data_IF_529473505603
#
_entry.id   IF_529473505603
#
_cell.length_a   1.000
_cell.length_b   1.000
_cell.length_c   1.000
_cell.angle_alpha   90.00
_cell.angle_beta   90.00
_cell.angle_gamma   90.00
#
_symmetry.space_group_name_H-M   'P 1'
#
loop_
_entity.id
_entity.type
_entity.pdbx_description
1 polymer ?
#
# COMPACT_ATOMS: atom_id res chain seq x y z
N UNK A 1 -57.31 60.00 -8.93
CA UNK A 1 -57.09 58.39 -8.08
C UNK A 1 -57.25 57.35 -9.43
N UNK A 2 -55.54 57.16 -9.35
CA UNK A 2 -55.25 55.97 -10.19
C UNK A 2 -54.88 55.14 -9.94
N UNK A 3 -55.62 53.69 -10.09
CA UNK A 3 -55.28 52.55 -9.65
C UNK A 3 -54.39 51.42 -10.35
N UNK A 4 -53.08 50.92 -9.74
CA UNK A 4 -52.26 50.37 -10.50
C UNK A 4 -52.47 49.37 -10.09
N UNK A 5 -52.07 48.16 -10.78
CA UNK A 5 -52.58 46.50 -11.11
C UNK A 5 -51.30 46.04 -10.17
N UNK A 6 -51.46 44.82 -9.67
CA UNK A 6 -50.23 44.32 -8.54
C UNK A 6 -49.73 42.93 -9.81
N UNK A 7 -49.82 43.29 -10.17
CA UNK A 7 -48.70 41.54 -11.28
C UNK A 7 -47.94 41.11 -10.15
N UNK A 8 -48.95 39.76 -9.74
CA UNK A 8 -48.10 38.64 -8.83
C UNK A 8 -46.66 37.32 -9.41
N UNK A 9 -45.54 37.73 -9.68
CA UNK A 9 -45.10 37.15 -10.09
C UNK A 9 -45.10 35.46 -9.64
N UNK A 10 -45.42 34.70 -10.07
CA UNK A 10 -45.21 32.73 -9.16
C UNK A 10 -43.95 32.92 -9.59
N UNK A 11 -43.27 33.09 -8.91
CA UNK A 11 -42.02 31.86 -8.84
C UNK A 11 -41.78 30.70 -9.18
N UNK A 12 -41.90 29.66 -9.81
CA UNK A 12 -41.73 28.55 -9.78
C UNK A 12 -40.53 27.74 -9.79
N UNK A 13 -40.35 27.62 -8.44
CA UNK A 13 -39.38 26.96 -8.37
C UNK A 13 -39.05 25.27 -9.28
N UNK A 14 -38.86 24.97 -9.77
CA UNK A 14 -38.28 23.93 -10.30
C UNK A 14 -37.31 23.14 -9.42
N UNK A 15 -37.66 22.50 -8.85
CA UNK A 15 -36.98 21.69 -7.99
C UNK A 15 -35.71 20.69 -9.25
N UNK A 16 -34.92 20.76 -9.59
CA UNK A 16 -34.24 20.43 -10.02
C UNK A 16 -34.04 19.08 -9.22
N UNK A 17 -34.36 17.65 -9.19
CA UNK A 17 -33.85 16.55 -8.86
C UNK A 17 -31.93 16.23 -9.16
N UNK A 18 -31.39 16.95 -7.97
CA UNK A 18 -29.99 16.21 -8.25
C UNK A 18 -30.14 14.70 -8.16
N UNK A 19 -29.75 14.06 -9.77
CA UNK A 19 -29.77 12.63 -9.69
C UNK A 19 -28.66 12.43 -9.04
N UNK A 20 -28.52 11.62 -8.23
CA UNK A 20 -27.41 11.09 -7.36
C UNK A 20 -26.81 10.06 -8.54
N UNK A 21 -25.45 10.66 -8.77
CA UNK A 21 -24.14 9.22 -9.70
C UNK A 21 -24.57 8.46 -8.94
N UNK A 22 -25.31 7.48 -10.00
CA UNK A 22 -25.00 5.54 -10.32
C UNK A 22 -24.06 5.57 -10.68
N UNK A 23 -23.49 4.09 -9.68
CA UNK A 23 -21.85 3.42 -10.43
C UNK A 23 -22.91 2.37 -11.14
N UNK A 24 -22.55 1.90 -11.89
CA UNK A 24 -22.72 0.88 -12.65
C UNK A 24 -21.76 -0.66 -12.36
N UNK A 25 -22.62 -1.90 -12.03
CA UNK A 25 -21.98 -2.85 -11.87
C UNK A 25 -22.55 -4.25 -12.07
N UNK A 26 -21.53 -5.17 -12.46
CA UNK A 26 -22.27 -6.37 -12.57
C UNK A 26 -22.02 -7.65 -11.74
N UNK A 27 -23.14 -8.41 -11.57
CA UNK A 27 -23.06 -9.58 -10.83
C UNK A 27 -22.18 -10.76 -11.17
N UNK A 28 -21.06 -11.00 -10.28
CA UNK A 28 -20.34 -11.79 -11.04
C UNK A 28 -19.79 -13.35 -10.61
N UNK A 29 -21.11 -13.42 -9.10
CA UNK A 29 -21.08 -14.77 -8.26
C UNK A 29 -22.53 -15.25 -9.20
N UNK A 30 -21.89 -16.78 -8.88
CA UNK A 30 -23.67 -17.68 -10.19
C UNK A 30 -24.86 -16.79 -9.44
N UNK A 31 -24.79 -16.67 -8.43
CA UNK A 31 -26.29 -15.76 -7.65
C UNK A 31 -25.77 -15.28 -6.65
N UNK A 32 -26.79 -13.99 -5.96
CA UNK A 32 -26.23 -13.38 -4.74
C UNK A 32 -27.71 -12.86 -4.99
N UNK A 33 -27.91 -12.94 -2.76
CA UNK A 33 -28.77 -12.44 -2.54
C UNK A 33 -28.83 -11.31 -2.14
N UNK A 34 -30.23 -10.40 -2.41
CA UNK A 34 -29.99 -8.77 -1.97
C UNK A 34 -30.67 -8.71 -0.70
N UNK A 35 -30.20 -8.17 0.38
CA UNK A 35 -30.58 -7.71 1.94
C UNK A 35 -31.05 -6.76 1.51
N UNK A 36 -32.47 -6.69 2.43
CA UNK A 36 -33.01 -5.69 3.17
C UNK A 36 -32.46 -4.84 4.42
N UNK A 37 -31.18 -4.73 4.76
CA UNK A 37 -30.41 -3.78 5.31
C UNK A 37 -28.80 -4.74 5.27
N UNK A 38 -27.83 -3.78 5.48
CA UNK A 38 -26.37 -3.92 5.37
C UNK A 38 -25.97 -5.35 6.43
N UNK A 39 -26.59 -6.43 6.79
CA UNK A 39 -26.23 -7.20 7.61
C UNK A 39 -26.53 -8.59 6.95
N UNK A 40 -26.13 -9.67 7.67
CA UNK A 40 -26.43 -11.12 7.32
C UNK A 40 -27.58 -11.68 7.45
N UNK A 41 -28.34 -11.19 8.31
CA UNK A 41 -29.68 -11.35 8.97
C UNK A 41 -30.57 -10.95 8.61
N UNK A 42 -29.78 -10.07 7.55
CA UNK A 42 -31.38 -9.18 6.85
C UNK A 42 -32.53 -9.70 6.04
N UNK A 43 -33.45 -9.94 6.07
CA UNK A 43 -34.36 -10.55 4.96
C UNK A 43 -33.88 -9.78 3.97
N UNK A 44 -34.25 -11.36 2.93
CA UNK A 44 -33.68 -11.71 1.16
C UNK A 44 -35.03 -10.66 0.44
N UNK A 45 -34.44 -9.65 -0.19
CA UNK A 45 -35.30 -9.15 -1.03
C UNK A 45 -35.61 -9.88 -2.35
N UNK A 46 -34.44 -9.72 -2.80
CA UNK A 46 -34.31 -10.64 -4.19
C UNK A 46 -33.05 -11.43 -4.20
N UNK A 47 -32.83 -12.18 -5.43
CA UNK A 47 -31.99 -13.30 -6.09
C UNK A 47 -31.27 -12.89 -7.14
N UNK A 48 -30.42 -12.36 -7.38
CA UNK A 48 -29.84 -11.79 -8.82
C UNK A 48 -28.75 -12.76 -9.08
N UNK A 49 -28.84 -13.08 -10.50
CA UNK A 49 -28.17 -14.64 -11.37
C UNK A 49 -27.03 -13.54 -12.26
N UNK A 50 -26.24 -14.32 -12.10
CA UNK A 50 -24.55 -13.81 -13.10
C UNK A 50 -24.78 -13.37 -13.91
N UNK A 51 -24.38 -11.83 -14.29
CA UNK A 51 -24.81 -11.10 -15.53
C UNK A 51 -25.40 -10.14 -14.97
N UNK A 52 -25.99 -9.92 -14.19
CA UNK A 52 -27.35 -9.18 -13.54
C UNK A 52 -26.52 -7.59 -13.86
N UNK A 53 -27.34 -6.69 -14.07
CA UNK A 53 -26.64 -5.00 -13.96
C UNK A 53 -27.29 -4.65 -13.07
N UNK A 54 -26.32 -4.15 -12.15
CA UNK A 54 -26.63 -3.19 -11.06
C UNK A 54 -26.65 -1.79 -11.01
N UNK A 55 -27.31 -0.86 -10.31
CA UNK A 55 -27.11 1.08 -10.15
C UNK A 55 -26.68 0.60 -8.79
N UNK A 56 -25.37 1.32 -8.02
CA UNK A 56 -25.18 1.13 -6.87
C UNK A 56 -25.41 2.86 -6.32
N UNK A 57 -25.97 3.13 -5.56
CA UNK A 57 -25.88 4.38 -4.72
C UNK A 57 -25.20 4.86 -3.75
N UNK A 58 -24.58 4.24 -2.95
CA UNK A 58 -24.46 4.31 -1.78
C UNK A 58 -23.29 2.54 -1.24
N UNK A 59 -22.06 2.95 -0.73
CA UNK A 59 -21.36 2.35 0.14
C UNK A 59 -21.73 1.94 1.49
N UNK A 60 -21.56 1.21 2.11
CA UNK A 60 -22.12 0.95 3.98
C UNK A 60 -21.03 0.02 4.36
N UNK A 61 -19.67 0.48 5.13
CA UNK A 61 -18.76 -0.83 5.20
C UNK A 61 -18.85 -1.33 4.12
N UNK A 62 -19.06 -2.75 4.05
CA UNK A 62 -18.63 -3.61 3.01
C UNK A 62 -19.62 -3.88 1.93
N UNK A 63 -21.10 -2.90 2.41
CA UNK A 63 -21.88 -3.60 1.59
C UNK A 63 -22.65 -2.30 0.39
N UNK A 64 -22.97 -2.53 -0.81
CA UNK A 64 -23.38 -1.30 -1.76
C UNK A 64 -24.53 -1.65 -1.69
N UNK A 65 -24.93 -0.63 -1.51
CA UNK A 65 -26.52 0.14 -1.47
C UNK A 65 -26.93 -0.22 -3.21
N UNK A 66 -28.08 -1.12 -3.48
CA UNK A 66 -28.52 -0.66 -4.90
C UNK A 66 -29.65 -0.19 -4.88
N UNK A 67 -29.82 0.37 -6.19
CA UNK A 67 -31.28 0.76 -6.54
C UNK A 67 -32.26 -0.21 -6.99
N UNK A 68 -33.58 -0.21 -6.14
CA UNK A 68 -34.57 -1.39 -6.72
C UNK A 68 -35.46 -1.17 -7.27
N UNK A 69 -36.33 -1.75 -7.99
CA UNK A 69 -37.05 -1.62 -8.88
C UNK A 69 -38.31 -0.99 -7.59
N UNK A 70 -38.96 -0.78 -6.87
CA UNK A 70 -40.09 -0.68 -5.73
C UNK A 70 -39.24 0.20 -5.06
N UNK A 71 -37.92 1.05 -5.38
CA UNK A 71 -37.89 2.02 -4.74
C UNK A 71 -36.83 2.08 -3.22
N UNK A 72 -37.09 0.75 -2.84
CA UNK A 72 -36.34 0.54 -1.62
C UNK A 72 -35.37 0.34 -1.95
N UNK A 73 -34.17 0.44 -0.61
CA UNK A 73 -32.86 -0.15 -1.06
C UNK A 73 -32.71 -1.26 -0.58
N UNK A 74 -31.71 -2.16 -1.66
CA UNK A 74 -31.32 -3.63 -1.40
C UNK A 74 -29.82 -3.37 -1.25
N UNK A 75 -29.12 -4.39 -0.44
CA UNK A 75 -27.34 -4.49 -0.19
C UNK A 75 -27.20 -5.58 -0.75
N UNK A 76 -25.80 -5.39 -1.08
CA UNK A 76 -24.88 -6.95 -1.53
C UNK A 76 -23.42 -6.20 -1.03
N UNK A 77 -22.93 -7.60 -0.67
CA UNK A 77 -21.63 -7.27 -0.83
C UNK A 77 -20.63 -6.78 -1.56
N UNK A 78 -19.54 -6.14 -1.24
CA UNK A 78 -18.56 -5.68 -2.41
C UNK A 78 -18.18 -6.68 -3.03
N UNK A 79 -18.09 -8.18 -2.47
CA UNK A 79 -17.30 -9.58 -3.70
C UNK A 79 -18.17 -10.18 -4.55
N UNK A 80 -19.49 -9.58 -4.35
CA UNK A 80 -21.17 -9.94 -5.30
C UNK A 80 -21.39 -9.36 -6.40
N UNK A 81 -20.27 -8.02 -6.66
CA UNK A 81 -20.91 -7.44 -7.56
C UNK A 81 -19.34 -6.73 -8.13
N UNK A 82 -19.15 -7.06 -9.36
CA UNK A 82 -17.81 -5.83 -9.72
C UNK A 82 -18.38 -4.32 -10.52
N UNK A 83 -17.63 -3.37 -10.27
CA UNK A 83 -17.54 -2.11 -10.84
C UNK A 83 -17.65 -2.69 -12.58
N UNK A 84 -18.60 -2.31 -12.89
CA UNK A 84 -18.93 -2.09 -14.47
C UNK A 84 -17.81 -0.90 -14.50
N UNK A 85 -16.82 -1.11 -15.50
CA UNK A 85 -15.95 0.11 -16.46
C UNK A 85 -16.74 0.89 -17.29
N UNK A 86 -17.62 1.72 -17.19
CA UNK A 86 -18.25 2.65 -18.04
C UNK A 86 -16.80 3.54 -18.39
N UNK A 87 -16.73 3.34 -19.81
CA UNK A 87 -15.37 3.85 -20.68
C UNK A 87 -15.22 5.80 -20.00
N UNK A 88 -14.25 6.05 -19.23
CA UNK A 88 -13.58 7.19 -19.55
C UNK A 88 -14.41 8.67 -18.90
N UNK A 89 -15.21 8.51 -19.21
CA UNK A 89 -15.99 9.51 -19.17
C UNK A 89 -16.38 10.54 -18.30
N UNK A 90 -16.85 9.70 -16.88
CA UNK A 90 -17.13 10.47 -15.99
C UNK A 90 -16.44 9.35 -14.54
N UNK A 91 -15.24 9.71 -14.49
CA UNK A 91 -14.56 9.01 -13.58
C UNK A 91 -14.34 9.61 -12.20
N UNK A 92 -14.57 10.74 -12.33
CA UNK A 92 -14.79 11.68 -10.60
C UNK A 92 -15.82 11.77 -10.33
N UNK A 93 -17.20 11.73 -10.88
CA UNK A 93 -18.29 11.49 -10.36
C UNK A 93 -19.14 9.99 -9.34
N UNK A 94 -18.03 9.13 -9.91
CA UNK A 94 -18.24 7.85 -9.97
C UNK A 94 -17.61 7.17 -8.25
N UNK A 95 -16.59 8.09 -8.20
CA UNK A 95 -16.03 8.36 -6.73
C UNK A 95 -17.11 8.53 -5.62
N UNK A 96 -17.38 9.51 -5.82
CA UNK A 96 -18.25 9.62 -4.65
C UNK A 96 -19.54 9.52 -4.25
N UNK A 97 -19.99 8.82 -4.92
CA UNK A 97 -20.78 6.99 -4.64
C UNK A 97 -20.69 6.32 -3.64
N UNK A 98 -19.48 5.88 -3.71
CA UNK A 98 -18.36 5.38 -2.96
C UNK A 98 -17.69 5.60 -1.30
N UNK A 99 -18.17 7.19 -1.35
CA UNK A 99 -17.46 7.65 -0.48
C UNK A 99 -18.24 8.57 0.51
N UNK A 100 -19.64 8.16 0.34
CA UNK A 100 -20.48 8.90 1.15
C UNK A 100 -20.77 8.25 2.63
N UNK A 101 -19.91 7.30 2.85
CA UNK A 101 -19.51 6.79 4.19
C UNK A 101 -18.80 7.84 4.94
N UNK A 102 -19.22 8.40 6.35
CA UNK A 102 -18.99 8.88 7.87
C UNK A 102 -17.48 9.39 8.21
N UNK A 103 -16.31 8.91 7.24
CA UNK A 103 -14.71 9.09 7.61
C UNK A 103 -14.59 10.40 5.86
N UNK A 104 -14.30 11.20 7.06
CA UNK A 104 -13.75 12.14 5.82
C UNK A 104 -14.56 13.25 4.75
N UNK A 105 -15.04 13.88 4.97
CA UNK A 105 -15.98 14.45 3.93
C UNK A 105 -14.59 15.41 3.52
N UNK A 106 -13.43 15.14 2.54
CA UNK A 106 -12.57 16.01 1.78
C UNK A 106 -12.94 16.20 0.60
N UNK A 107 -13.97 16.77 0.24
CA UNK A 107 -13.79 17.20 -1.40
C UNK A 107 -12.20 17.07 -1.78
N UNK A 108 -12.28 16.07 -2.92
CA UNK A 108 -11.31 16.41 -3.97
C UNK A 108 -10.76 17.35 -4.83
N UNK A 109 -11.07 18.52 -4.32
CA UNK A 109 -10.51 19.64 -4.86
C UNK A 109 -9.35 19.14 -5.93
N UNK A 110 -9.20 18.88 -7.06
CA UNK A 110 -8.14 19.12 -8.10
C UNK A 110 -7.48 20.52 -7.66
N UNK A 111 -6.91 21.09 -7.18
CA UNK A 111 -5.99 22.07 -7.21
C UNK A 111 -5.19 22.21 -8.56
N UNK A 112 -5.70 22.66 -9.52
CA UNK A 112 -5.19 22.77 -11.04
C UNK A 112 -3.45 23.19 -10.44
N UNK A 113 -2.42 22.27 -10.83
CA UNK A 113 -1.01 22.41 -10.52
C UNK A 113 -0.60 21.88 -9.39
N UNK A 114 -0.76 20.84 -8.76
CA UNK A 114 -0.23 20.17 -7.98
C UNK A 114 0.44 18.99 -8.52
N UNK A 115 1.99 18.92 -8.80
CA UNK A 115 2.21 17.76 -9.63
C UNK A 115 2.78 17.12 -8.60
N UNK A 116 2.14 15.51 -9.07
CA UNK A 116 2.83 14.57 -8.08
C UNK A 116 4.12 14.31 -8.23
N UNK A 117 4.65 12.87 -7.37
CA UNK A 117 5.99 12.57 -7.24
C UNK A 117 6.28 12.47 -8.75
N UNK A 118 7.35 12.52 -9.26
CA UNK A 118 7.92 11.51 -9.94
C UNK A 118 9.16 10.83 -9.95
N UNK A 119 9.66 10.24 -11.03
CA UNK A 119 11.08 10.05 -10.12
C UNK A 119 12.36 10.84 -10.82
N UNK A 120 12.06 12.04 -11.34
CA UNK A 120 13.26 13.54 -11.29
C UNK A 120 13.05 14.29 -10.09
N UNK A 121 11.94 14.18 -9.12
CA UNK A 121 11.93 14.44 -7.83
C UNK A 121 12.55 13.64 -6.89
N UNK A 122 12.14 12.23 -7.01
CA UNK A 122 13.20 11.38 -6.29
C UNK A 122 14.59 11.36 -6.42
N UNK A 123 14.84 11.37 -7.56
CA UNK A 123 16.39 11.38 -7.56
C UNK A 123 17.17 12.75 -7.17
N UNK A 124 16.21 13.62 -7.28
CA UNK A 124 17.39 15.07 -6.97
C UNK A 124 16.91 15.59 -5.65
N UNK A 125 15.91 15.39 -5.22
CA UNK A 125 15.47 15.51 -3.83
C UNK A 125 16.36 16.06 -2.59
N UNK A 126 16.58 16.96 -1.85
CA UNK A 126 17.57 16.65 -0.82
C UNK A 126 16.91 15.84 0.75
N UNK A 127 17.71 15.87 1.22
CA UNK A 127 17.28 14.86 2.22
C UNK A 127 16.44 15.62 3.28
N UNK A 128 15.19 15.36 3.57
CA UNK A 128 14.77 16.43 5.00
C UNK A 128 14.91 15.65 6.63
N UNK A 129 15.44 16.12 7.03
CA UNK A 129 15.51 16.17 8.39
C UNK A 129 14.73 16.16 9.42
N UNK A 130 13.79 17.06 9.58
CA UNK A 130 12.49 17.62 10.24
C UNK A 130 11.78 17.01 9.85
N UNK A 131 11.31 16.92 8.46
CA UNK A 131 10.24 16.17 8.20
C UNK A 131 10.28 14.43 8.74
N UNK A 132 11.38 13.97 8.30
CA UNK A 132 11.85 12.69 9.19
C UNK A 132 11.79 12.34 10.69
N UNK A 133 12.35 13.77 11.38
CA UNK A 133 12.01 13.63 12.70
C UNK A 133 10.68 13.95 13.35
N UNK A 134 9.81 14.94 12.45
CA UNK A 134 8.20 15.18 12.56
C UNK A 134 7.49 13.69 12.20
N UNK A 135 7.75 12.86 11.55
CA UNK A 135 6.75 11.48 11.17
C UNK A 135 7.76 10.42 11.93
N UNK A 136 9.04 10.58 12.39
CA UNK A 136 9.61 9.32 13.33
C UNK A 136 8.81 9.86 14.99
N UNK A 137 8.57 11.45 15.20
CA UNK A 137 7.74 11.60 16.46
C UNK A 137 6.55 11.01 16.37
N UNK A 138 5.33 10.85 15.58
CA UNK A 138 4.35 10.18 15.50
C UNK A 138 3.97 8.97 15.68
N UNK A 139 5.37 8.22 15.84
CA UNK A 139 5.86 6.63 16.01
C UNK A 139 4.37 6.50 17.41
N UNK A 140 3.97 5.35 17.58
CA UNK A 140 3.72 4.51 18.15
C UNK A 140 4.02 3.50 18.91
N UNK A 141 3.72 3.23 20.06
CA UNK A 141 4.27 1.10 20.53
C UNK A 141 3.45 0.44 20.37
N UNK A 142 3.45 -0.71 20.44
CA UNK A 142 2.39 -1.86 20.27
C UNK A 142 1.30 -1.62 21.51
N UNK A 143 1.62 -1.24 22.96
CA UNK A 143 0.56 -1.24 23.64
C UNK A 143 -0.50 -0.14 23.30
N UNK A 144 -0.19 1.04 23.04
CA UNK A 144 -0.71 2.05 22.34
C UNK A 144 -1.52 1.90 20.98
N UNK A 145 -0.87 0.93 20.36
CA UNK A 145 -1.80 0.59 19.28
C UNK A 145 -2.89 -0.53 19.61
N UNK A 146 -2.19 -1.67 20.69
CA UNK A 146 -3.50 -2.17 21.38
C UNK A 146 -4.60 -2.09 22.07
N UNK A 147 -4.19 -1.00 22.57
CA UNK A 147 -5.10 0.19 23.13
C UNK A 147 -6.65 0.38 22.31
N UNK A 148 -5.87 1.24 21.52
CA UNK A 148 -6.78 1.76 20.18
C UNK A 148 -7.63 0.25 19.75
N UNK A 149 -7.06 -0.49 19.27
CA UNK A 149 -7.38 -1.94 18.30
C UNK A 149 -8.89 -2.26 19.42
N UNK A 150 -8.50 -2.22 20.57
CA UNK A 150 -9.80 -2.47 21.81
C UNK A 150 -10.96 -1.76 21.44
N UNK A 151 -10.52 -0.46 22.08
CA UNK A 151 -11.40 0.60 21.80
C UNK A 151 -12.32 0.15 20.46
N UNK A 152 -11.69 -0.04 19.38
CA UNK A 152 -12.48 -0.39 17.96
C UNK A 152 -13.18 -1.69 17.86
N UNK A 153 -12.94 -2.65 18.72
CA UNK A 153 -13.56 -3.70 19.04
C UNK A 153 -12.52 -4.75 17.84
N UNK A 154 -11.57 -4.77 17.75
CA UNK A 154 -10.65 -5.48 17.19
C UNK A 154 -9.67 -6.43 18.08
N UNK A 155 -10.00 -7.97 17.43
CA UNK A 155 -9.86 -9.13 18.12
C UNK A 155 -8.34 -9.39 17.73
N UNK A 156 -7.36 -10.11 18.26
CA UNK A 156 -6.05 -10.47 17.69
C UNK A 156 -6.73 -11.73 16.63
N UNK A 157 -6.36 -12.70 16.25
CA UNK A 157 -6.79 -13.88 15.91
C UNK A 157 -5.42 -14.41 15.00
N UNK A 158 -5.00 -15.77 15.26
CA UNK A 158 -4.29 -16.88 15.06
C UNK A 158 -4.31 -16.85 13.46
N UNK A 159 -3.78 -16.59 12.40
CA UNK A 159 -4.06 -17.49 10.83
C UNK A 159 -2.92 -17.58 10.31
N UNK A 160 -2.69 -18.70 9.69
CA UNK A 160 -0.95 -19.22 8.97
C UNK A 160 -0.94 -18.29 7.70
N UNK A 161 -0.01 -17.88 7.35
CA UNK A 161 0.45 -17.50 6.23
C UNK A 161 1.63 -17.92 5.37
N UNK A 162 1.43 -18.90 4.27
CA UNK A 162 2.52 -19.56 3.44
C UNK A 162 3.56 -18.85 3.08
N UNK A 163 2.66 -17.35 2.57
CA UNK A 163 3.91 -16.47 2.01
C UNK A 163 4.90 -16.19 3.03
N UNK A 164 4.79 -16.12 4.29
CA UNK A 164 5.46 -15.67 5.36
C UNK A 164 6.47 -16.87 5.58
N UNK A 165 6.11 -17.60 5.87
CA UNK A 165 7.43 -18.73 5.89
C UNK A 165 8.21 -19.50 4.56
N UNK A 166 7.54 -18.76 3.61
CA UNK A 166 8.25 -18.86 2.29
C UNK A 166 9.13 -17.39 1.74
N UNK A 167 9.09 -16.33 2.86
CA UNK A 167 9.97 -15.13 2.52
C UNK A 167 11.16 -15.52 3.34
N UNK A 168 10.68 -15.93 4.68
CA UNK A 168 11.70 -16.96 5.96
C UNK A 168 12.59 -17.88 4.96
N UNK A 169 12.19 -18.40 4.68
CA UNK A 169 12.91 -20.03 3.73
C UNK A 169 13.83 -19.20 2.42
N UNK A 170 13.52 -18.18 1.81
CA UNK A 170 14.19 -17.60 0.66
C UNK A 170 14.97 -16.28 1.20
N UNK A 171 15.21 -16.22 2.60
CA UNK A 171 15.62 -15.18 2.90
C UNK A 171 16.87 -15.93 3.03
N UNK A 172 18.36 -15.68 2.61
CA UNK A 172 19.85 -15.95 2.39
C UNK A 172 20.14 -16.11 4.04
N UNK A 173 19.63 -15.14 4.69
CA UNK A 173 20.14 -15.28 6.57
C UNK A 173 19.58 -16.48 7.16
N UNK A 174 18.61 -16.91 6.64
CA UNK A 174 17.83 -18.02 7.49
C UNK A 174 18.40 -19.48 7.07
N UNK A 175 19.28 -19.37 5.34
CA UNK A 175 19.79 -20.34 5.17
C UNK A 175 20.88 -21.57 6.23
N UNK A 176 20.69 -22.63 6.11
CA UNK A 176 21.77 -23.07 6.74
C UNK A 176 22.88 -22.77 6.92
N UNK A 177 23.83 -22.69 7.97
CA UNK A 177 25.23 -22.54 7.93
C UNK A 177 26.18 -23.30 7.31
N UNK A 178 25.58 -24.30 6.55
CA UNK A 178 26.42 -25.07 5.89
C UNK A 178 26.55 -24.82 4.24
N UNK A 179 25.24 -24.21 3.90
CA UNK A 179 25.27 -23.67 2.67
C UNK A 179 25.45 -22.46 2.39
N UNK A 180 25.86 -21.21 3.43
CA UNK A 180 27.05 -20.44 3.38
C UNK A 180 28.38 -20.79 3.66
N UNK A 181 28.71 -22.06 4.46
CA UNK A 181 30.05 -21.93 4.18
C UNK A 181 30.73 -22.95 2.99
N UNK A 182 29.80 -23.45 1.86
CA UNK A 182 30.10 -24.02 1.12
C UNK A 182 29.98 -22.42 -0.29
N UNK A 183 29.65 -21.46 -0.14
CA UNK A 183 29.24 -20.22 -1.02
C UNK A 183 30.60 -19.50 -0.28
N UNK A 184 30.58 -19.77 1.23
CA UNK A 184 32.39 -18.91 1.14
C UNK A 184 33.80 -19.61 0.83
N UNK A 185 33.35 -20.90 0.72
CA UNK A 185 34.80 -21.71 0.40
C UNK A 185 35.09 -21.85 -1.16
N UNK A 186 33.61 -21.92 -2.02
CA UNK A 186 33.46 -21.53 -3.22
C UNK A 186 34.41 -20.49 -3.87
N UNK A 187 33.68 -19.16 -3.14
CA UNK A 187 34.53 -18.10 -3.32
C UNK A 187 35.74 -18.02 -3.02
N UNK A 188 36.02 -18.17 -1.95
CA UNK A 188 37.77 -18.19 -1.20
C UNK A 188 38.64 -19.46 -2.34
N UNK A 189 38.03 -20.44 -2.96
CA UNK A 189 39.29 -21.20 -3.75
C UNK A 189 38.57 -20.76 -5.61
N UNK A 190 37.74 -20.00 -5.42
CA UNK A 190 38.37 -19.16 -6.93
C UNK A 190 39.53 -17.82 -6.54
N UNK A 191 39.38 -17.25 -5.77
CA UNK A 191 39.78 -16.22 -5.09
C UNK A 191 41.61 -16.59 -4.77
N UNK A 192 41.63 -18.13 -4.68
CA UNK A 192 42.92 -18.81 -4.03
C UNK A 192 43.33 -18.98 -5.69
N UNK A 193 42.70 -19.25 -6.15
CA UNK A 193 43.38 -19.85 -7.93
C UNK A 193 43.38 -18.58 -8.94
N UNK A 194 43.03 -17.42 -8.53
CA UNK A 194 43.34 -16.55 -9.08
C UNK A 194 44.85 -15.36 -8.59
N UNK A 195 45.09 -15.52 -7.60
CA UNK A 195 46.22 -15.46 -6.59
C UNK A 195 47.49 -15.65 -6.61
N UNK A 196 47.57 -16.45 -7.58
CA UNK A 196 48.97 -17.07 -8.15
C UNK A 196 50.17 -16.33 -8.43
N UNK A 197 49.97 -15.21 -8.33
CA UNK A 197 50.96 -14.53 -9.87
C UNK A 197 51.10 -12.86 -9.88
N UNK A 198 49.78 -12.46 -8.94
CA UNK A 198 49.90 -10.73 -9.08
C UNK A 198 50.47 -9.95 -8.10
N UNK A 199 51.68 -9.63 -7.30
CA UNK A 199 51.99 -8.95 -6.19
C UNK A 199 51.33 -6.90 -6.82
N UNK A 200 50.47 -6.29 -5.57
CA UNK A 200 50.64 -4.99 -5.55
C UNK A 200 49.53 -4.15 -6.14
N UNK A 201 48.33 -5.01 -7.09
CA UNK A 201 47.03 -5.34 -8.14
C UNK A 201 45.97 -5.97 -6.97
N UNK A 202 46.34 -6.54 -5.51
CA UNK A 202 45.42 -7.17 -4.76
C UNK A 202 44.80 -6.38 -3.56
N UNK A 203 44.99 -5.59 -3.21
CA UNK A 203 44.14 -4.53 -2.54
C UNK A 203 42.84 -3.76 -2.97
N UNK A 204 43.29 -3.66 -4.33
CA UNK A 204 42.00 -3.15 -4.81
C UNK A 204 41.14 -4.22 -5.05
N UNK A 205 41.21 -5.23 -6.00
CA UNK A 205 40.28 -6.63 -5.95
C UNK A 205 39.97 -7.26 -4.95
N UNK A 206 40.66 -7.16 -3.93
CA UNK A 206 39.97 -7.17 -1.80
C UNK A 206 39.13 -6.73 -1.69
N UNK A 207 38.82 -5.35 -2.06
CA UNK A 207 37.87 -4.70 -1.93
C UNK A 207 36.68 -4.70 -2.61
N UNK A 208 36.59 -5.66 -4.10
CA UNK A 208 35.69 -6.58 -5.22
C UNK A 208 35.39 -7.53 -4.13
N UNK A 209 36.10 -8.50 -3.77
CA UNK A 209 35.81 -9.46 -3.37
C UNK A 209 35.37 -9.49 -2.46
N UNK A 210 35.23 -8.50 -1.22
CA UNK A 210 34.66 -8.72 0.12
C UNK A 210 32.97 -8.49 -0.30
N UNK A 211 32.81 -8.03 -1.35
CA UNK A 211 31.08 -7.73 -1.56
C UNK A 211 30.83 -8.94 -2.10
N UNK A 212 31.49 -9.78 -2.43
CA UNK A 212 31.23 -11.31 -3.45
C UNK A 212 30.99 -12.13 -2.05
N UNK A 213 31.61 -11.83 -0.64
CA UNK A 213 31.70 -12.71 0.29
C UNK A 213 29.58 -12.69 0.88
N UNK A 214 28.87 -13.83 1.26
CA UNK A 214 27.91 -13.79 2.07
C UNK A 214 27.86 -13.01 2.68
N UNK A 215 27.05 -11.56 3.26
CA UNK A 215 26.96 -10.67 4.26
C UNK A 215 26.11 -11.81 5.33
N UNK A 216 26.33 -11.43 6.54
CA UNK A 216 25.51 -12.02 7.90
C UNK A 216 24.61 -11.24 8.07
N UNK A 217 23.33 -12.18 8.75
CA UNK A 217 22.22 -11.51 9.03
C UNK A 217 22.21 -10.20 9.69
N UNK A 218 23.08 -9.86 10.17
CA UNK A 218 22.97 -8.58 11.37
C UNK A 218 23.51 -7.53 10.41
N UNK A 219 24.49 -8.14 9.45
CA UNK A 219 24.67 -6.81 8.32
C UNK A 219 23.84 -6.50 7.34
N UNK A 220 23.06 -7.57 6.69
CA UNK A 220 21.72 -7.49 6.31
C UNK A 220 20.18 -6.85 6.74
N UNK A 221 20.73 -6.91 7.82
CA UNK A 221 19.18 -6.28 9.01
C UNK A 221 19.81 -4.91 9.43
N UNK A 222 21.02 -4.79 9.56
CA UNK A 222 21.13 -3.53 9.69
C UNK A 222 21.70 -2.41 8.10
N UNK A 223 21.58 -2.80 7.30
CA UNK A 223 21.40 -2.40 6.09
C UNK A 223 20.37 -1.88 5.83
N UNK A 224 19.44 -2.62 5.58
CA UNK A 224 18.01 -3.10 5.78
C UNK A 224 16.95 -1.20 6.76
N UNK A 225 17.27 -1.48 7.57
CA UNK A 225 17.30 -0.73 9.08
C UNK A 225 17.67 1.06 8.70
N UNK A 226 19.05 0.99 7.79
CA UNK A 226 19.83 2.36 7.14
C UNK A 226 18.99 2.61 6.33
N UNK A 227 18.80 1.63 5.52
CA UNK A 227 18.04 2.15 4.35
C UNK A 227 16.57 3.17 4.32
N UNK A 228 15.76 2.64 5.69
CA UNK A 228 14.57 3.59 5.57
C UNK A 228 14.52 5.19 5.87
N UNK A 229 15.45 5.09 6.74
CA UNK A 229 14.91 6.69 7.24
C UNK A 229 15.93 7.29 6.15
N UNK A 230 16.93 7.04 5.27
CA UNK A 230 17.55 7.59 4.59
C UNK A 230 16.70 8.20 3.06
N UNK A 231 16.14 6.77 2.44
CA UNK A 231 14.62 6.82 1.27
C UNK A 231 14.00 7.90 2.01
N UNK A 232 13.15 7.44 3.09
CA UNK A 232 12.15 8.00 3.67
C UNK A 232 12.05 10.02 3.24
N UNK A 233 13.61 10.34 4.24
CA UNK A 233 13.94 11.64 4.12
C UNK A 233 14.44 12.43 3.18
N UNK A 234 14.52 11.55 1.90
CA UNK A 234 14.46 12.13 0.16
C UNK A 234 13.18 11.84 -0.07
N UNK A 235 11.80 11.18 0.11
CA UNK A 235 10.74 11.27 -0.11
C UNK A 235 10.39 12.36 0.53
N UNK A 236 10.19 12.63 1.41
CA UNK A 236 9.92 14.01 2.54
C UNK A 236 10.61 15.51 2.17
N UNK A 237 11.42 15.21 1.13
CA UNK A 237 12.18 16.47 0.72
C UNK A 237 11.48 16.56 -0.45
N UNK A 238 10.97 16.06 -1.17
CA UNK A 238 10.09 16.28 -2.41
C UNK A 238 8.85 16.48 -1.80
N UNK A 239 8.34 16.11 -1.41
CA UNK A 239 6.56 16.49 -0.58
C UNK A 239 7.00 16.14 0.81
N UNK A 240 6.47 17.05 1.80
CA UNK A 240 6.80 17.25 3.02
C UNK A 240 5.70 16.21 4.08
N UNK A 241 5.25 16.08 5.22
CA UNK A 241 3.78 15.21 5.46
C UNK A 241 2.74 16.29 5.55
N UNK A 242 1.60 15.78 5.41
CA UNK A 242 0.28 16.39 5.38
C UNK A 242 0.33 17.37 6.97
N UNK A 243 -0.02 18.50 6.96
CA UNK A 243 -0.27 19.16 8.17
C UNK A 243 -1.79 18.74 8.56
N UNK A 244 -2.03 17.65 8.84
CA UNK A 244 -3.31 16.74 9.64
C UNK A 244 -2.66 15.97 10.81
N UNK A 245 -2.30 16.40 11.43
CA UNK A 245 -2.25 15.84 13.36
C UNK A 245 -3.41 14.55 13.41
N UNK A 246 -4.28 14.33 13.03
CA UNK A 246 -5.50 13.33 13.18
C UNK A 246 -5.47 12.11 12.23
N UNK A 247 -4.99 13.38 11.18
CA UNK A 247 -4.48 11.59 10.16
C UNK A 247 -3.12 10.78 9.87
N UNK A 248 -1.80 11.60 10.63
CA UNK A 248 -0.90 11.11 10.84
C UNK A 248 -0.91 10.16 12.42
N UNK A 249 -1.46 10.92 13.14
CA UNK A 249 -1.86 9.54 14.25
C UNK A 249 -2.59 8.46 14.07
N UNK A 250 -3.69 8.70 13.07
CA UNK A 250 -4.46 7.55 12.69
C UNK A 250 -3.79 6.61 12.01
N UNK A 251 -2.91 7.28 10.74
CA UNK A 251 -1.76 6.12 9.92
C UNK A 251 -1.04 5.56 10.82
N UNK A 252 -0.15 5.90 12.02
CA UNK A 252 0.33 5.92 12.74
C UNK A 252 -0.40 4.28 14.30
N UNK A 253 -1.44 4.53 14.50
CA UNK A 253 -2.33 3.55 15.41
C UNK A 253 -2.70 2.52 14.52
N UNK A 254 -3.51 2.10 13.33
CA UNK A 254 -3.79 1.21 12.39
C UNK A 254 -2.65 0.41 12.36
N UNK A 255 -1.58 1.03 11.56
CA UNK A 255 -0.34 0.62 10.64
C UNK A 255 0.25 0.01 11.84
N UNK A 256 0.44 0.15 12.70
CA UNK A 256 1.08 -0.33 13.76
C UNK A 256 0.29 -1.28 14.54
N UNK A 257 -0.70 -1.20 14.57
CA UNK A 257 -1.41 -2.49 15.08
C UNK A 257 -1.55 -4.06 13.58
N UNK A 258 -2.08 -3.72 12.90
CA UNK A 258 -1.71 -4.29 12.05
C UNK A 258 -0.43 -5.36 11.50
N UNK A 259 1.10 -3.95 11.62
CA UNK A 259 1.99 -4.81 11.92
C UNK A 259 2.27 -4.95 12.76
N UNK A 260 1.48 -5.63 14.23
CA UNK A 260 2.25 -6.12 15.12
C UNK A 260 1.57 -7.23 14.91
N UNK A 261 0.64 -8.07 14.25
CA UNK A 261 0.15 -9.30 13.45
C UNK A 261 0.46 -9.81 12.44
N UNK A 262 2.15 -8.87 12.11
CA UNK A 262 3.52 -9.88 11.20
C UNK A 262 4.30 -10.72 11.96
N UNK A 263 5.53 -11.22 11.25
CA UNK A 263 6.33 -12.21 11.38
C UNK A 263 7.46 -10.90 11.85
N UNK A 264 7.16 -9.79 11.47
CA UNK A 264 8.07 -9.08 12.19
C UNK A 264 7.73 -7.63 12.36
N UNK A 265 7.12 -8.13 13.83
CA UNK A 265 6.74 -6.79 14.91
C UNK A 265 7.81 -5.95 15.82
N UNK A 266 9.03 -6.08 15.71
CA UNK A 266 9.94 -5.92 16.04
C UNK A 266 10.86 -4.46 15.29
N UNK A 267 10.19 -4.37 13.95
CA UNK A 267 10.61 -3.19 13.28
C UNK A 267 10.52 -1.95 13.73
N UNK A 268 11.14 -1.09 13.41
CA UNK A 268 10.60 0.52 14.19
C UNK A 268 9.79 1.16 13.42
N UNK A 269 8.51 0.29 12.72
CA UNK A 269 7.43 0.58 12.17
C UNK A 269 6.97 2.29 12.35
N UNK A 270 7.07 2.83 11.41
CA UNK A 270 6.90 4.53 11.19
C UNK A 270 6.16 4.85 9.59
N UNK A 271 4.63 5.41 9.96
CA UNK A 271 4.03 5.67 8.96
C UNK A 271 3.67 7.13 8.80
N UNK A 272 3.16 8.10 7.63
CA UNK A 272 3.15 9.32 7.62
C UNK A 272 2.12 9.51 6.35
N UNK A 273 1.61 10.58 6.62
CA UNK A 273 0.94 10.66 5.07
C UNK A 273 1.87 12.32 4.32
N UNK A 274 1.86 11.78 3.18
CA UNK A 274 2.65 13.04 2.50
C UNK A 274 1.31 13.89 1.61
N UNK A 275 1.67 14.99 1.75
CA UNK A 275 0.88 16.19 1.23
C UNK A 275 0.99 15.89 -0.38
N UNK A 276 0.18 15.23 -1.11
CA UNK A 276 0.36 15.51 -2.48
C UNK A 276 -1.14 14.04 -2.70
N UNK A 277 -1.86 14.93 -3.60
CA UNK A 277 -3.06 14.25 -4.10
C UNK A 277 -3.31 13.36 -5.29
N UNK A 278 -2.27 12.47 -5.67
CA UNK A 278 -2.18 11.44 -6.28
C UNK A 278 -2.44 10.41 -5.16
N UNK A 279 -3.39 9.00 -5.76
CA UNK A 279 -3.73 7.90 -4.73
C UNK A 279 -1.96 7.41 -4.95
N UNK A 280 -1.45 6.51 -4.27
CA UNK A 280 -0.30 6.16 -4.17
C UNK A 280 -0.31 6.01 -2.28
N UNK A 281 1.05 4.51 -1.87
CA UNK A 281 1.50 4.12 -1.21
C UNK A 281 3.36 3.74 -1.36
N UNK A 282 4.01 3.70 -0.32
CA UNK A 282 5.02 3.75 -0.56
C UNK A 282 5.79 2.87 1.15
N UNK A 283 6.12 1.68 0.56
CA UNK A 283 7.04 0.79 1.28
C UNK A 283 8.69 1.03 1.53
N UNK A 284 8.97 1.72 2.20
CA UNK A 284 10.94 1.79 2.37
C UNK A 284 10.99 0.67 3.36
N UNK A 285 12.25 -0.17 3.16
CA UNK A 285 12.95 -1.11 3.77
C UNK A 285 13.03 -0.43 5.16
N UNK A 286 13.10 -1.59 6.16
CA UNK A 286 13.23 -1.00 7.92
C UNK A 286 11.78 -0.61 8.55
N UNK A 287 10.31 -1.03 7.54
CA UNK A 287 9.38 -0.17 8.29
C UNK A 287 8.92 0.99 8.40
N UNK A 288 9.23 1.67 7.09
CA UNK A 288 9.13 3.26 6.91
C UNK A 288 7.95 2.56 5.78
N UNK A 289 6.49 3.73 6.71
CA UNK A 289 5.95 3.29 5.08
C UNK A 289 5.18 4.87 5.04
N UNK A 290 4.44 5.02 3.80
CA UNK A 290 4.16 6.80 3.40
C UNK A 290 3.18 6.48 2.94
N UNK A 291 1.96 7.57 2.99
CA UNK A 291 0.68 6.76 2.26
C UNK A 291 0.35 8.27 1.82
N UNK A 292 -0.34 8.78 0.35
CA UNK A 292 -0.70 10.03 0.08
C UNK A 292 -1.93 10.63 0.93
N UNK A 293 -1.80 11.67 0.45
CA UNK A 293 -3.21 12.56 1.27
C UNK A 293 -4.34 11.92 0.33
N UNK A 294 -3.82 12.09 -0.85
CA UNK A 294 -5.01 11.34 -2.42
C UNK A 294 -5.81 9.90 -1.70
N UNK A 295 -4.91 9.20 -1.64
CA UNK A 295 -5.07 7.67 -1.00
C UNK A 295 -5.65 7.94 0.61
N UNK A 296 -5.03 8.02 1.01
CA UNK A 296 -5.56 8.39 2.28
C UNK A 296 -7.07 9.33 2.53
N UNK A 297 -7.56 10.33 1.73
CA UNK A 297 -9.05 10.79 1.34
C UNK A 297 -9.79 9.86 1.18
N UNK A 298 -9.58 9.19 -0.04
CA UNK A 298 -10.27 8.35 -0.59
C UNK A 298 -11.00 7.00 0.20
N UNK A 299 -9.84 6.58 1.57
CA UNK A 299 -10.46 5.57 2.20
C UNK A 299 -11.55 5.88 3.69
N UNK A 300 -12.62 5.04 3.38
CA UNK A 300 -13.63 5.48 4.61
C UNK A 300 -13.71 4.61 5.42
N UNK A 301 -12.70 3.61 5.70
CA UNK A 301 -12.86 3.26 7.61
C UNK A 301 -11.34 2.82 7.67
N UNK A 302 -11.23 2.58 8.79
CA UNK A 302 -9.78 2.06 9.51
C UNK A 302 -9.60 0.89 8.72
N UNK A 303 -10.69 0.08 8.53
CA UNK A 303 -10.57 -1.82 7.56
C UNK A 303 -9.77 -1.56 6.16
N UNK A 304 -10.23 -0.35 5.73
CA UNK A 304 -9.79 -0.16 4.12
C UNK A 304 -8.50 0.90 4.45
N UNK A 305 -8.12 1.62 5.53
CA UNK A 305 -6.61 2.05 5.74
C UNK A 305 -5.66 0.30 6.26
N UNK A 306 -6.17 -0.05 6.74
CA UNK A 306 -5.67 -1.27 7.47
C UNK A 306 -5.14 -2.27 5.94
N UNK A 307 -6.19 -2.23 4.76
CA UNK A 307 -5.88 -3.06 3.79
C UNK A 307 -4.53 -2.16 3.20
N UNK A 308 -4.99 -0.78 2.65
CA UNK A 308 -3.75 -0.19 1.94
C UNK A 308 -2.29 -0.27 3.02
N UNK A 309 -2.31 0.24 4.28
CA UNK A 309 -1.06 0.04 4.87
C UNK A 309 -0.34 -1.91 4.91
N UNK A 310 -1.31 -2.70 5.05
CA UNK A 310 -1.41 -4.26 4.75
C UNK A 310 -0.35 -4.59 3.82
N UNK A 311 -0.56 -4.16 2.66
CA UNK A 311 -0.18 -4.33 1.22
C UNK A 311 1.25 -3.86 1.55
N UNK A 312 1.42 -2.32 1.86
CA UNK A 312 3.04 -2.09 2.20
C UNK A 312 3.58 -2.53 3.09
N UNK A 313 3.00 -2.94 4.18
CA UNK A 313 3.68 -3.69 5.84
C UNK A 313 3.59 -5.26 4.88
N UNK A 314 3.68 -5.68 4.15
CA UNK A 314 3.55 -6.78 3.44
C UNK A 314 5.28 -7.28 2.62
N UNK A 315 5.13 -6.19 1.61
CA UNK A 315 6.67 -5.69 1.26
C UNK A 315 7.85 -5.36 1.97
N UNK A 316 7.57 -4.99 3.33
CA UNK A 316 8.37 -4.96 4.21
C UNK A 316 9.13 -5.97 4.90
N UNK A 317 7.76 -6.71 5.12
CA UNK A 317 7.58 -8.30 5.88
C UNK A 317 8.55 -8.89 4.87
N UNK A 318 8.02 -8.94 3.49
CA UNK A 318 8.82 -9.51 2.83
C UNK A 318 10.44 -8.87 1.78
N UNK A 319 10.43 -8.19 2.47
CA UNK A 319 11.59 -7.74 1.82
C UNK A 319 12.01 -7.18 0.48
N UNK A 320 10.67 -6.66 -0.04
CA UNK A 320 10.45 -6.80 -1.68
C UNK A 320 11.48 -6.07 -2.20
N UNK A 321 11.60 -4.56 -1.55
CA UNK A 321 12.34 -3.44 -2.22
C UNK A 321 13.68 -3.24 -1.82
N UNK A 322 14.08 -4.18 -0.87
CA UNK A 322 15.86 -4.28 -0.11
C UNK A 322 16.12 -5.89 -0.69
N UNK A 323 15.23 -6.32 -1.59
CA UNK A 323 15.63 -7.43 -2.33
C UNK A 323 16.22 -6.85 -3.53
N UNK A 324 15.78 -5.98 -4.08
CA UNK A 324 15.77 -5.21 -5.31
C UNK A 324 16.97 -4.40 -5.49
N UNK A 325 17.16 -3.69 -4.27
CA UNK A 325 18.08 -3.63 -4.13
C UNK A 325 19.31 -4.17 -4.17
N UNK A 326 19.14 -5.21 -3.76
CA UNK A 326 20.42 -6.42 -3.40
C UNK A 326 20.79 -6.80 -4.70
N UNK A 327 19.91 -7.17 -5.48
CA UNK A 327 19.92 -7.60 -6.99
C UNK A 327 20.58 -6.49 -8.20
N UNK A 328 20.38 -5.36 -7.49
CA UNK A 328 20.59 -4.12 -8.66
C UNK A 328 22.52 -3.97 -8.33
N UNK A 329 22.51 -3.95 -6.95
CA UNK A 329 24.23 -4.10 -6.61
C UNK A 329 25.15 -5.08 -7.19
N UNK A 330 24.39 -6.21 -6.55
CA UNK A 330 25.39 -7.84 -7.31
C UNK A 330 25.06 -7.49 -8.67
N UNK A 331 24.62 -7.28 -9.57
CA UNK A 331 24.09 -6.92 -11.00
C UNK A 331 25.66 -5.99 -11.27
N UNK A 332 26.04 -4.89 -10.65
CA UNK A 332 26.57 -3.58 -11.09
C UNK A 332 28.02 -3.44 -10.58
N UNK A 333 28.24 -4.41 -9.68
CA UNK A 333 29.48 -4.97 -8.88
C UNK A 333 30.64 -5.36 -9.82
N UNK A 334 30.27 -6.24 -11.00
CA UNK A 334 30.58 -6.44 -12.31
C UNK A 334 31.20 -5.51 -12.98
N UNK A 335 30.62 -4.23 -12.99
CA UNK A 335 30.73 -3.53 -13.87
C UNK A 335 31.44 -1.93 -12.96
N UNK A 336 31.62 -2.18 -11.80
CA UNK A 336 32.50 -1.18 -11.04
C UNK A 336 33.62 -1.45 -9.73
N UNK A 337 34.64 -2.15 -10.88
CA UNK A 337 35.62 -2.66 -9.79
C UNK A 337 36.66 -2.05 -9.77
N UNK A 338 36.35 -0.59 -10.41
CA UNK A 338 37.35 0.16 -10.57
C UNK A 338 36.96 1.65 -9.59
N UNK A 339 36.02 1.97 -8.79
CA UNK A 339 35.42 3.57 -8.08
C UNK A 339 34.75 3.43 -6.91
N UNK A 340 35.32 3.07 -5.86
CA UNK A 340 34.73 4.24 -4.18
C UNK A 340 35.92 3.52 -3.82
N UNK A 341 36.82 4.89 -3.30
CA UNK A 341 37.26 4.97 -1.93
C UNK A 341 35.92 5.88 -1.32
N UNK A 342 35.35 4.82 -0.19
CA UNK A 342 34.36 5.72 0.38
C UNK A 342 35.32 5.96 1.80
N UNK A 343 35.34 7.08 2.08
CA UNK A 343 34.99 7.36 3.83
C UNK A 343 34.36 7.40 4.67
N UNK A 344 34.70 6.35 5.30
CA UNK A 344 34.10 6.05 6.47
C UNK A 344 34.33 6.98 7.64
N UNK A 345 33.47 8.19 7.51
CA UNK A 345 33.36 9.01 8.84
C UNK A 345 32.96 8.13 9.97
N UNK A 346 32.44 8.82 10.92
CA UNK A 346 32.08 8.21 12.30
C UNK A 346 30.65 7.52 12.41
N UNK A 347 30.02 7.20 11.03
CA UNK A 347 29.19 6.09 11.01
C UNK A 347 29.41 4.63 11.10
N UNK A 348 28.01 4.19 11.36
CA UNK A 348 28.27 3.29 11.12
C UNK A 348 28.52 2.79 9.63
N UNK A 349 28.96 1.31 9.22
CA UNK A 349 29.05 0.55 7.94
C UNK A 349 27.85 0.53 7.33
N UNK A 350 26.93 0.39 7.69
CA UNK A 350 25.13 0.26 7.49
C UNK A 350 24.73 1.46 6.88
N UNK A 351 25.27 2.60 7.59
CA UNK A 351 24.80 4.13 7.48
C UNK A 351 25.21 4.66 6.73
N UNK A 352 26.81 4.33 6.19
CA UNK A 352 27.41 4.63 5.02
C UNK A 352 27.00 4.11 3.87
N UNK A 353 26.98 2.98 4.30
CA UNK A 353 25.92 1.98 2.67
C UNK A 353 24.94 2.70 2.53
N UNK A 354 23.65 2.99 3.61
CA UNK A 354 22.51 3.67 2.99
C UNK A 354 23.06 5.45 2.43
N UNK A 355 23.50 5.90 3.17
CA UNK A 355 23.82 7.41 2.53
C UNK A 355 24.35 6.74 1.29
N UNK A 356 25.45 6.41 0.81
CA UNK A 356 26.03 6.09 -0.62
C UNK A 356 24.79 5.47 -1.32
N UNK A 357 24.47 4.56 -1.60
CA UNK A 357 23.44 4.11 -1.95
C UNK A 357 22.43 5.23 -2.61
N UNK A 358 21.61 6.16 -1.61
CA UNK A 358 20.49 7.11 -1.64
C UNK A 358 20.95 8.28 -2.08
N UNK A 359 22.80 8.90 -2.04
CA UNK A 359 23.28 9.95 -2.98
C UNK A 359 23.55 9.17 -4.22
N UNK A 360 23.52 8.44 -4.49
CA UNK A 360 23.80 7.38 -5.96
C UNK A 360 22.24 7.99 -7.06
N UNK A 361 21.31 7.07 -5.88
CA UNK A 361 20.44 6.67 -7.10
C UNK A 361 18.95 7.52 -6.30
N UNK A 362 19.23 8.21 -4.95
CA UNK A 362 18.10 8.79 -4.86
C UNK A 362 17.13 7.59 -4.02
N UNK A 363 15.40 8.40 -4.07
CA UNK A 363 15.19 7.51 -3.69
C UNK A 363 13.69 6.52 -4.72
N UNK A 364 14.48 6.58 -6.38
CA UNK A 364 14.20 5.98 -7.28
C UNK A 364 13.73 4.53 -7.25
N UNK A 365 14.30 3.81 -6.53
CA UNK A 365 13.84 2.51 -5.94
C UNK A 365 12.19 1.74 -5.39
N UNK A 366 11.80 3.23 -4.83
CA UNK A 366 10.26 3.36 -4.99
C UNK A 366 9.17 3.58 -6.05
N UNK A 367 9.88 3.79 -6.91
CA UNK A 367 8.98 3.70 -8.27
C UNK A 367 9.63 3.00 -9.15
N UNK A 368 9.98 1.58 -8.65
CA UNK A 368 10.63 0.76 -9.58
C UNK A 368 9.59 -0.16 -9.41
N UNK A 369 8.65 -1.02 -10.06
CA UNK A 369 7.63 -2.15 -10.23
C UNK A 369 8.52 -3.06 -9.26
N UNK A 370 7.71 -4.06 -8.55
CA UNK A 370 7.94 -5.21 -8.05
C UNK A 370 7.43 -6.40 -8.92
N UNK A 371 7.84 -7.82 -8.97
CA UNK A 371 7.40 -8.73 -10.41
C UNK A 371 5.87 -8.74 -9.43
N UNK A 372 5.01 -9.42 -10.46
CA UNK A 372 3.83 -9.65 -10.01
C UNK A 372 3.83 -10.21 -8.92
N UNK A 373 4.33 -11.51 -8.73
CA UNK A 373 4.12 -12.46 -7.73
C UNK A 373 4.58 -11.98 -6.11
N UNK A 374 5.28 -10.85 -6.44
CA UNK A 374 5.49 -9.87 -5.08
C UNK A 374 4.45 -9.21 -4.72
N UNK A 375 3.91 -8.76 -6.17
CA UNK A 375 2.46 -8.02 -5.54
C UNK A 375 1.57 -8.40 -4.53
N UNK A 376 1.10 -9.96 -5.45
CA UNK A 376 0.23 -10.58 -5.58
C UNK A 376 -0.06 -11.40 -3.98
N UNK A 377 1.36 -12.03 -3.62
CA UNK A 377 1.89 -12.65 -2.02
C UNK A 377 1.58 -11.08 -1.44
N UNK A 378 1.89 -9.34 -1.51
CA UNK A 378 1.39 -8.90 -0.93
C UNK A 378 -0.16 -8.53 -0.82
N UNK A 379 -0.74 -8.45 -1.45
CA UNK A 379 -2.10 -8.50 -1.87
C UNK A 379 -2.81 -10.11 -0.42
N UNK A 380 -2.28 -10.51 -0.57
CA UNK A 380 -2.56 -12.06 0.20
C UNK A 380 -2.34 -11.78 2.00
N UNK A 381 -0.70 -11.24 1.86
CA UNK A 381 -0.36 -11.12 2.83
C UNK A 381 -1.34 -9.68 3.63
N UNK A 382 -1.92 -8.45 3.10
CA UNK A 382 -2.79 -7.82 3.72
C UNK A 382 -4.07 -8.45 3.53
N UNK A 383 -4.43 -9.12 3.25
CA UNK A 383 -6.01 -10.11 4.03
C UNK A 383 -5.46 -11.03 5.05
N UNK A 384 -4.33 -11.13 5.00
CA UNK A 384 -4.28 -12.48 5.92
C UNK A 384 -3.55 -11.73 7.42
N UNK A 385 -3.21 -10.06 7.35
CA UNK A 385 -3.06 -9.55 8.50
C UNK A 385 -4.51 -8.55 8.78
N UNK A 386 -4.75 -8.02 8.15
CA UNK A 386 -6.12 -7.85 8.31
C UNK A 386 -7.21 -9.36 9.26
N UNK A 387 -7.01 -10.31 9.13
CA UNK A 387 -7.84 -11.08 9.48
C UNK A 387 -7.02 -11.19 10.90
N UNK A 388 -5.82 -11.76 10.58
CA UNK A 388 -4.97 -10.93 12.40
C UNK A 388 -5.63 -10.54 13.09
N UNK A 389 -5.68 -8.80 12.45
CA UNK A 389 -5.67 -7.53 13.50
C UNK A 389 -7.30 -7.82 14.09
N UNK A 390 -7.52 -8.82 13.67
CA UNK A 390 -9.21 -8.46 13.90
C UNK A 390 -10.13 -7.61 13.25
N UNK A 391 -9.49 -7.64 11.85
CA UNK A 391 -10.96 -6.86 11.24
C UNK A 391 -11.16 -7.61 9.93
N UNK A 392 -12.06 -7.21 8.80
CA UNK A 392 -12.23 -7.60 7.38
C UNK A 392 -11.26 -7.75 6.29
N UNK A 393 -10.76 -9.26 5.91
CA UNK A 393 -10.30 -9.32 5.07
C UNK A 393 -10.56 -8.73 3.64
N UNK A 394 -11.93 -8.65 3.26
CA UNK A 394 -12.64 -7.85 2.30
C UNK A 394 -12.29 -6.66 1.86
N UNK A 395 -12.03 -5.76 2.92
CA UNK A 395 -11.70 -4.82 3.20
C UNK A 395 -10.40 -4.00 1.85
N UNK A 396 -9.29 -5.17 1.58
CA UNK A 396 -9.05 -5.06 0.52
C UNK A 396 -9.52 -4.95 -1.05
N UNK A 397 -10.49 -6.11 -1.30
CA UNK A 397 -11.29 -6.20 -2.20
C UNK A 397 -12.08 -4.67 -2.33
N UNK A 398 -12.79 -3.88 -1.43
CA UNK A 398 -13.70 -3.23 -1.37
C UNK A 398 -12.76 -1.89 -1.72
N UNK A 399 -11.24 -1.58 -1.31
CA UNK A 399 -9.99 -0.95 -1.68
C UNK A 399 -9.25 -0.52 -3.27
N UNK A 400 -9.07 -1.96 -3.63
CA UNK A 400 -9.50 -2.46 -5.02
C UNK A 400 -10.34 -1.72 -6.07
N UNK A 401 -11.82 -2.45 -5.15
CA UNK A 401 -13.05 -1.90 -6.03
C UNK A 401 -12.75 -0.34 -5.96
N UNK A 402 -12.76 0.54 -5.29
CA UNK A 402 -12.70 1.67 -5.16
C UNK A 402 -11.76 2.77 -6.00
N UNK A 403 -10.83 2.19 -6.13
CA UNK A 403 -9.59 2.50 -7.39
C UNK A 403 -9.73 2.06 -8.64
N UNK A 404 -10.50 0.83 -8.88
CA UNK A 404 -10.85 1.09 -10.17
C UNK A 404 -11.85 1.78 -10.57
N UNK A 405 -12.84 2.42 -9.46
CA UNK A 405 -14.15 2.90 -9.80
C UNK A 405 -13.22 4.98 -10.45
N UNK A 406 -12.23 5.11 -10.04
CA UNK A 406 -11.64 5.97 -10.26
C UNK A 406 -11.25 6.12 -11.75
N UNK A 407 -11.40 5.20 -12.83
CA UNK A 407 -11.20 4.69 -14.48
C UNK A 407 -9.36 4.80 -14.19
N UNK A 408 -9.37 3.62 -15.42
CA UNK A 408 -7.64 3.58 -15.88
C UNK A 408 -7.43 4.64 -15.96
N UNK A 409 -7.64 5.82 -16.81
CA UNK A 409 -6.74 7.28 -17.44
C UNK A 409 -6.75 7.91 -16.17
N UNK A 410 -7.09 7.47 -14.58
CA UNK A 410 -7.11 8.78 -13.94
C UNK A 410 -5.83 9.26 -13.90
N UNK A 411 -5.39 10.56 -14.06
CA UNK A 411 -3.88 10.87 -13.36
C UNK A 411 -4.14 10.54 -12.55
N UNK A 412 -4.52 10.68 -11.37
CA UNK A 412 -4.20 10.32 -9.83
C UNK A 412 -3.96 8.77 -9.28
N UNK A 413 -4.13 7.95 -10.50
CA UNK A 413 -3.86 6.32 -10.45
C UNK A 413 -2.34 6.79 -11.35
N UNK A 414 -1.86 7.84 -11.93
CA UNK A 414 -0.78 7.06 -12.96
C UNK A 414 0.60 6.40 -12.32
N UNK A 415 0.84 7.11 -11.08
CA UNK A 415 2.22 6.79 -10.35
C UNK A 415 1.67 4.92 -9.79
N UNK A 416 0.25 4.58 -9.66
CA UNK A 416 -0.05 3.30 -8.90
C UNK A 416 0.08 2.40 -9.87
N UNK A 417 -0.24 2.56 -11.54
CA UNK A 417 -0.43 1.96 -12.51
C UNK A 417 1.10 1.18 -12.74
N UNK A 418 2.08 2.53 -12.38
CA UNK A 418 3.30 2.03 -12.69
C UNK A 418 4.42 1.43 -12.00
N UNK A 419 4.04 1.10 -10.69
CA UNK A 419 4.81 0.64 -9.46
C UNK A 419 4.00 -0.77 -9.19
N UNK A 420 2.43 -0.75 -9.40
CA UNK A 420 1.33 -2.32 -9.37
C UNK A 420 1.20 -2.65 -10.50
N UNK A 421 0.98 -3.85 -10.64
CA UNK A 421 0.22 -4.47 -11.72
C UNK A 421 -1.55 -3.79 -11.64
N UNK A 422 -1.82 -3.93 -13.05
CA UNK A 422 -3.59 -3.28 -13.08
C UNK A 422 -4.33 -3.87 -12.01
N UNK A 423 -5.41 -2.97 -11.93
CA UNK A 423 -6.26 -3.40 -10.48
C UNK A 423 -7.22 -4.58 -10.81
N UNK A 424 -7.50 -4.73 -12.16
CA UNK A 424 -8.50 -5.94 -12.25
C UNK A 424 -7.85 -7.31 -12.44
N UNK A 425 -6.76 -7.32 -12.64
CA UNK A 425 -5.48 -8.14 -12.17
C UNK A 425 -5.95 -8.70 -10.81
N UNK A 426 -5.29 -7.56 -10.02
CA UNK A 426 -4.84 -8.11 -8.86
C UNK A 426 -6.41 -8.33 -8.21
N UNK A 427 -7.82 -7.73 -8.70
CA UNK A 427 -9.14 -8.22 -8.18
C UNK A 427 -9.71 -9.82 -8.56
N UNK A 428 -9.33 -9.86 -10.27
CA UNK A 428 -9.11 -11.77 -10.70
C UNK A 428 -8.89 -12.33 -10.10
N UNK A 429 -7.40 -11.81 -9.37
CA UNK A 429 -6.64 -13.15 -8.70
C UNK A 429 -7.31 -13.34 -7.45
N UNK A 430 -7.61 -12.36 -6.78
CA UNK A 430 -8.72 -12.54 -5.92
C UNK A 430 -9.88 -13.48 -5.44
N UNK A 431 -10.59 -13.25 -6.68
CA UNK A 431 -11.52 -14.23 -7.00
C UNK A 431 -11.20 -15.60 -7.50
N UNK A 432 -9.75 -15.69 -8.39
CA UNK A 432 -9.80 -17.20 -8.42
C UNK A 432 -9.47 -17.82 -7.47
N UNK A 433 -8.82 -17.09 -6.09
CA UNK A 433 -8.18 -17.88 -5.28
C UNK A 433 -9.32 -18.31 -4.36
N UNK A 434 -9.86 -17.19 -3.99
CA UNK A 434 -11.02 -17.07 -3.51
C UNK A 434 -10.05 -16.28 -2.00
N UNK A 435 -10.78 -16.84 -0.92
CA UNK A 435 -10.79 -16.67 0.59
C UNK A 435 -10.09 -17.73 1.16
N UNK A 436 -10.33 -19.13 1.23
CA UNK A 436 -9.62 -20.17 1.78
C UNK A 436 -9.87 -20.19 3.09
N UNK A 437 -9.10 -20.36 4.14
CA UNK A 437 -8.82 -20.21 5.21
C UNK A 437 -9.45 -19.24 6.05
N UNK A 438 -10.06 -17.68 5.02
CA UNK A 438 -10.29 -16.28 5.29
C UNK A 438 -11.77 -16.38 5.55
N UNK A 439 -12.23 -17.64 4.47
CA UNK A 439 -13.66 -16.96 4.27
C UNK A 439 -14.63 -16.62 5.66
N UNK A 440 -14.00 -17.33 6.45
CA UNK A 440 -15.03 -17.58 8.47
C UNK A 440 -14.75 -15.75 8.54
N UNK A 441 -13.95 -15.06 8.29
CA UNK A 441 -13.31 -13.44 8.48
C UNK A 441 -14.00 -12.26 7.80
N UNK A 442 -14.16 -13.00 6.28
CA UNK A 442 -15.13 -12.21 5.43
C UNK A 442 -16.54 -11.80 5.84
N UNK A 443 -16.73 -12.70 7.00
CA UNK A 443 -18.75 -12.21 7.19
C UNK A 443 -18.42 -11.64 8.68
N UNK A 444 -17.19 -10.79 9.32
CA UNK A 444 -17.11 -10.00 10.02
C UNK A 444 -17.91 -8.58 9.40
N UNK A 445 -18.50 -7.65 10.60
CA UNK A 445 -18.93 -6.80 10.11
C UNK A 445 -17.93 -5.28 9.92
#
# INVERSE_FOLDING_TARGET
MRVFPIVAIALTLAASCVRAAELSAVVHRPSVDVHAQPVFDSPTLATLQRDARVSISSQQGLWYELQMPAGKPGYVRVNDVRLAYAGAEDGEANVHVLMSGKAGVGRITETAGVRGIDESDLKSSAFDTAQLDAMTAQRVDGPVAAGYAQEQGWEATQVDFAGEAEARRADPAEQPAAARAETVKAVGGLLGSLGGGLGSGLGSMLGGASRLVPKSEGELAGEELALGPEITGRILGARPLWDDAAAQRRVNLVGRWVASQTSRPELPWTFGVIDTPEVNAFAAPGGYILVTRGLYQLLSSDSELAAALGHEISHCVQRDHYNVIRKQELASSGKELAMSKVELGNSSPAAAYARNYVETHGATIMMSALDREAEYRADEGAEHYLARAGMNPLALYSLLQKLTALGSDSAMLAQLYKTHPPLDERIDRIDQRGFGALQQYTMRE
#
